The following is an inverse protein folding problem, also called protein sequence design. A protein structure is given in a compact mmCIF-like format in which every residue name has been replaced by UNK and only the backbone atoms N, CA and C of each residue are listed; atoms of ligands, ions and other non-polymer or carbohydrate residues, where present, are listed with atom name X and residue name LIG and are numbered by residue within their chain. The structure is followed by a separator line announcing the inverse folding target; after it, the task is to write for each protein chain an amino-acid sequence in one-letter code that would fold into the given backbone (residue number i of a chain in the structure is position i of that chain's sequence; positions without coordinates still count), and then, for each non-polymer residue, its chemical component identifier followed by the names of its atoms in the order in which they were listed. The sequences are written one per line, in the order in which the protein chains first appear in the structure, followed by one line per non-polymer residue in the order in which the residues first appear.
data_IF_457588223523
#
_entry.id   IF_457588223523
#
_cell.length_a   1.000
_cell.length_b   1.000
_cell.length_c   1.000
_cell.angle_alpha   90.00
_cell.angle_beta   90.00
_cell.angle_gamma   90.00
#
_symmetry.space_group_name_H-M   'P 1'
#
loop_
_entity.id
_entity.type
_entity.pdbx_description
1 polymer ?
#
# COMPACT_ATOMS: atom_id res chain seq x y z
N UNK A 1 19.19 10.19 -25.88
CA UNK A 1 17.53 10.54 -25.31
C UNK A 1 16.68 9.35 -26.48
N UNK A 2 16.31 8.48 -25.45
CA UNK A 2 15.17 7.60 -26.28
C UNK A 2 13.51 8.12 -26.52
N UNK A 3 13.29 8.00 -27.66
CA UNK A 3 12.23 8.25 -27.96
C UNK A 3 10.73 8.07 -26.94
N UNK A 4 10.39 9.22 -26.26
CA UNK A 4 9.45 9.05 -25.69
C UNK A 4 8.01 8.40 -26.14
N UNK A 5 8.19 7.10 -25.92
CA UNK A 5 7.26 6.59 -26.02
C UNK A 5 5.75 6.34 -25.27
N UNK A 6 4.89 7.53 -26.10
CA UNK A 6 3.88 7.61 -25.66
C UNK A 6 2.20 7.09 -25.91
N UNK A 7 2.93 5.63 -26.21
CA UNK A 7 2.05 4.64 -26.58
C UNK A 7 1.61 3.90 -24.73
N UNK A 8 0.47 3.63 -23.90
CA UNK A 8 0.41 2.70 -22.60
C UNK A 8 1.01 1.34 -22.68
N UNK A 9 1.24 1.04 -23.68
CA UNK A 9 2.01 0.13 -23.45
C UNK A 9 3.80 0.40 -23.42
N UNK A 10 3.94 0.94 -24.10
CA UNK A 10 5.08 2.13 -23.73
C UNK A 10 5.52 2.50 -22.08
N UNK A 11 4.41 3.42 -22.17
CA UNK A 11 4.45 3.82 -20.29
C UNK A 11 4.43 2.70 -19.59
N UNK A 12 3.59 1.53 -19.55
CA UNK A 12 3.59 0.23 -18.64
C UNK A 12 5.17 -0.52 -18.75
N UNK A 13 5.73 -0.83 -19.79
CA UNK A 13 7.35 -1.14 -20.21
C UNK A 13 8.50 -0.01 -19.17
N UNK A 14 8.17 1.17 -19.87
CA UNK A 14 9.24 2.08 -19.15
C UNK A 14 8.63 1.98 -17.73
N UNK A 15 7.66 1.96 -16.86
CA UNK A 15 7.75 2.16 -15.22
C UNK A 15 8.07 1.01 -14.54
N UNK A 16 7.93 -0.68 -15.03
CA UNK A 16 8.82 -1.82 -15.01
C UNK A 16 10.11 -1.92 -15.11
N UNK A 17 10.53 -1.04 -16.37
CA UNK A 17 12.62 -0.81 -15.96
C UNK A 17 12.95 -0.10 -15.36
N UNK A 18 11.78 1.26 -14.43
CA UNK A 18 12.42 2.08 -13.44
C UNK A 18 12.01 1.69 -12.26
N UNK A 19 10.86 0.61 -12.12
CA UNK A 19 11.06 0.15 -10.92
C UNK A 19 12.13 -1.26 -10.75
N UNK A 20 12.34 -1.81 -11.83
CA UNK A 20 13.21 -3.10 -11.02
C UNK A 20 14.93 -2.19 -11.25
N UNK A 21 14.96 -1.08 -12.00
CA UNK A 21 15.99 -0.21 -11.74
C UNK A 21 16.61 0.65 -10.37
N UNK A 22 15.65 0.56 -9.55
CA UNK A 22 15.35 0.63 -8.12
C UNK A 22 15.02 -0.04 -7.42
N UNK A 23 15.24 -1.45 -7.40
CA UNK A 23 14.20 -2.33 -6.88
C UNK A 23 14.73 -2.59 -5.51
N UNK A 24 15.75 -2.48 -4.98
CA UNK A 24 16.79 -2.62 -4.13
C UNK A 24 16.28 -1.98 -2.67
N UNK A 25 15.73 -0.18 -3.20
CA UNK A 25 15.75 0.39 -2.77
C UNK A 25 14.18 0.62 -2.08
N UNK A 26 13.55 0.34 -3.13
CA UNK A 26 12.06 0.54 -2.81
C UNK A 26 11.42 -1.21 -2.20
N UNK A 27 12.27 -2.03 -1.95
CA UNK A 27 12.59 -3.25 -1.60
C UNK A 27 12.47 -2.83 0.01
N UNK A 28 13.63 -2.01 0.58
CA UNK A 28 13.63 -1.46 1.79
C UNK A 28 12.93 -0.84 2.28
N UNK A 29 12.54 0.24 1.78
CA UNK A 29 11.60 1.24 1.97
C UNK A 29 10.24 0.47 2.51
N UNK A 30 9.21 -0.46 1.79
CA UNK A 30 8.36 -1.35 1.82
C UNK A 30 8.65 -2.05 2.66
N UNK A 31 9.37 -2.74 3.65
CA UNK A 31 9.95 -3.51 4.25
C UNK A 31 8.98 -3.26 5.50
N UNK A 32 9.74 -2.69 6.16
CA UNK A 32 8.71 -2.12 7.64
C UNK A 32 7.12 -1.90 7.32
N UNK A 33 6.85 -1.19 6.23
CA UNK A 33 5.48 -0.82 5.96
C UNK A 33 4.54 -2.42 5.89
N UNK A 34 5.43 -3.04 5.39
CA UNK A 34 4.03 -4.32 4.92
C UNK A 34 4.79 -5.06 5.91
N UNK A 35 5.62 -5.79 6.44
CA UNK A 35 6.28 -6.71 7.23
C UNK A 35 5.65 -6.42 8.67
N UNK A 36 5.60 -4.99 9.09
CA UNK A 36 5.16 -4.65 10.28
C UNK A 36 3.54 -4.69 10.21
N UNK A 37 2.62 -4.45 9.17
CA UNK A 37 1.34 -4.85 9.04
C UNK A 37 1.35 -6.48 9.71
N UNK A 38 1.64 -7.54 8.95
CA UNK A 38 2.04 -8.81 9.20
C UNK A 38 2.17 -9.24 10.69
N UNK A 39 3.49 -8.57 11.25
CA UNK A 39 3.40 -8.78 12.08
C UNK A 39 3.08 -8.50 13.48
N UNK A 40 2.54 -7.30 13.08
CA UNK A 40 1.50 -6.42 14.20
C UNK A 40 0.25 -7.70 14.48
N UNK A 41 -0.25 -8.11 13.50
CA UNK A 41 -1.23 -9.01 12.98
C UNK A 41 -0.80 -10.37 14.12
N UNK A 42 -0.13 -11.17 13.51
CA UNK A 42 0.77 -12.56 13.87
C UNK A 42 0.91 -12.10 15.81
N UNK A 43 1.28 -11.28 15.89
CA UNK A 43 1.32 -10.53 17.21
C UNK A 43 -0.20 -10.24 18.16
N UNK A 44 -0.84 -10.06 17.67
CA UNK A 44 -2.36 -9.81 17.72
C UNK A 44 -3.00 -11.45 18.07
N UNK A 45 -2.68 -12.17 17.27
CA UNK A 45 -3.37 -13.33 17.37
C UNK A 45 -2.81 -14.57 17.97
N UNK A 46 -1.47 -14.61 18.24
CA UNK A 46 -0.51 -15.25 18.74
C UNK A 46 -0.78 -15.17 20.37
N UNK A 47 -0.87 -13.65 20.72
CA UNK A 47 -1.01 -13.05 22.23
C UNK A 47 -2.76 -13.63 22.77
N UNK A 48 -3.58 -13.31 21.67
CA UNK A 48 -4.76 -13.87 22.15
C UNK A 48 -4.66 -15.21 22.36
N UNK A 49 -3.98 -16.44 21.13
CA UNK A 49 -4.43 -17.65 21.50
C UNK A 49 -3.66 -17.92 22.59
N UNK A 50 -2.67 -17.36 22.87
CA UNK A 50 -2.03 -17.74 24.37
C UNK A 50 -2.87 -17.73 25.74
N UNK A 51 -3.33 -16.30 25.82
CA UNK A 51 -4.46 -15.72 27.04
C UNK A 51 -5.59 -16.79 26.63
N UNK A 52 -6.44 -16.94 25.62
CA UNK A 52 -7.32 -17.96 25.46
C UNK A 52 -6.88 -19.38 26.37
N UNK A 53 -6.16 -19.89 25.58
CA UNK A 53 -5.62 -21.27 26.77
C UNK A 53 -5.04 -21.46 27.93
N UNK A 54 -4.73 -20.31 28.24
CA UNK A 54 -4.00 -20.36 29.64
C UNK A 54 -5.83 -19.71 30.51
N UNK A 55 -6.38 -19.41 29.98
CA UNK A 55 -7.94 -18.30 30.43
C UNK A 55 -8.18 -19.72 31.95
N UNK A 56 -8.58 -20.65 31.59
CA UNK A 56 -9.50 -21.84 32.69
C UNK A 56 -8.31 -21.91 33.40
N UNK A 57 -6.71 -22.22 33.22
CA UNK A 57 -6.02 -22.11 34.72
C UNK A 57 -5.80 -20.78 35.66
N UNK A 58 -6.08 -19.76 34.65
CA UNK A 58 -5.87 -18.59 35.26
C UNK A 58 -7.25 -18.12 36.40
N UNK A 59 -8.11 -18.37 35.52
CA UNK A 59 -9.61 -18.35 36.31
C UNK A 59 -9.28 -19.10 38.13
N UNK A 60 -8.82 -20.03 37.91
CA UNK A 60 -8.93 -20.49 39.47
C UNK A 60 -7.88 -19.96 40.17
N UNK A 61 -6.91 -19.58 39.84
CA UNK A 61 -5.66 -18.87 40.41
C UNK A 61 -5.84 -17.34 41.10
N UNK A 62 -6.68 -17.16 40.07
CA UNK A 62 -7.50 -15.23 40.31
C UNK A 62 -8.77 -15.67 40.20
N UNK A 63 -9.61 -14.82 40.75
CA UNK A 63 -11.29 -15.15 40.92
C UNK A 63 -11.57 -13.95 40.32
N UNK A 64 -11.14 -12.80 40.22
CA UNK A 64 -10.83 -11.64 39.65
C UNK A 64 -11.11 -11.90 38.07
N UNK A 65 -10.47 -12.91 37.56
CA UNK A 65 -10.47 -12.84 35.97
C UNK A 65 -12.08 -13.72 35.56
N UNK A 66 -12.61 -13.98 36.65
CA UNK A 66 -14.00 -14.61 35.74
C UNK A 66 -15.06 -13.59 35.96
N UNK A 67 -15.17 -12.20 36.36
CA UNK A 67 -15.31 -10.91 35.84
C UNK A 67 -15.04 -10.80 34.36
N UNK A 68 -16.38 -10.86 33.45
CA UNK A 68 -16.36 -10.37 32.51
C UNK A 68 -16.13 -9.12 31.58
N UNK A 69 -15.72 -7.99 32.54
CA UNK A 69 -15.31 -7.25 32.28
C UNK A 69 -13.97 -6.89 32.46
N UNK A 70 -13.20 -7.53 33.63
CA UNK A 70 -11.77 -7.95 33.66
C UNK A 70 -11.33 -8.43 32.30
N UNK A 71 -12.04 -9.32 32.17
CA UNK A 71 -11.57 -10.59 31.00
C UNK A 71 -11.42 -9.60 29.64
N UNK A 72 -12.59 -8.17 29.38
CA UNK A 72 -12.48 -7.88 27.98
C UNK A 72 -11.31 -6.85 28.42
N UNK A 73 -11.38 -5.87 29.88
CA UNK A 73 -10.32 -5.19 29.74
C UNK A 73 -8.53 -5.74 29.51
N UNK A 74 -8.58 -6.85 29.81
CA UNK A 74 -7.29 -7.70 29.61
C UNK A 74 -7.39 -7.88 28.17
N UNK A 75 -7.70 -8.27 27.40
CA UNK A 75 -7.85 -9.18 26.01
C UNK A 75 -7.87 -7.30 24.72
N UNK A 76 -8.28 -6.87 25.73
CA UNK A 76 -8.22 -5.03 24.99
C UNK A 76 -6.60 -4.91 25.14
N UNK A 77 -5.78 -4.95 26.17
CA UNK A 77 -4.36 -4.36 27.12
C UNK A 77 -3.67 -5.34 26.21
N UNK A 78 -3.58 -6.82 25.96
CA UNK A 78 -3.14 -7.72 25.15
C UNK A 78 -3.08 -7.70 23.66
N UNK A 79 -3.73 -7.38 23.60
CA UNK A 79 -3.86 -7.18 21.89
C UNK A 79 -3.10 -5.34 21.11
N UNK A 80 -3.48 -4.30 22.13
CA UNK A 80 -2.65 -3.13 21.85
C UNK A 80 -1.54 -2.88 21.28
N UNK A 81 -0.80 -3.54 21.87
CA UNK A 81 0.99 -3.50 21.35
C UNK A 81 0.93 -4.28 19.62
N UNK A 82 0.71 -5.57 19.63
CA UNK A 82 -0.08 -5.59 18.29
C UNK A 82 -0.73 -5.10 17.22
N UNK A 83 -1.77 -4.16 17.44
CA UNK A 83 -2.73 -3.01 17.31
C UNK A 83 -1.64 -2.04 16.76
N UNK A 84 -0.65 -1.54 17.92
CA UNK A 84 0.14 -0.11 17.64
C UNK A 84 1.01 -0.71 16.39
N UNK A 85 1.50 -1.45 16.54
CA UNK A 85 2.39 -2.01 15.05
C UNK A 85 1.65 -1.89 14.15
N UNK A 86 0.78 -2.78 13.88
CA UNK A 86 -0.11 -2.77 12.76
C UNK A 86 -0.39 -1.18 12.30
N UNK A 87 -0.99 -0.34 13.17
CA UNK A 87 -1.96 1.03 13.01
C UNK A 87 -0.17 1.84 12.12
N UNK A 88 1.18 1.20 12.97
CA UNK A 88 1.99 2.48 12.77
C UNK A 88 2.31 1.96 11.34
N UNK A 89 2.63 0.42 10.97
CA UNK A 89 3.00 0.04 9.78
C UNK A 89 1.86 0.59 8.74
N UNK A 90 0.58 -0.12 8.76
CA UNK A 90 -0.55 0.55 8.21
C UNK A 90 -0.01 2.29 7.59
N UNK A 91 -0.35 2.92 8.35
CA UNK A 91 -0.27 4.64 8.33
C UNK A 91 1.17 4.77 7.83
N UNK A 92 2.52 4.10 7.28
CA UNK A 92 3.56 4.10 7.12
C UNK A 92 3.40 3.79 5.17
N UNK A 93 2.80 2.31 5.50
CA UNK A 93 2.08 2.04 3.61
C UNK A 93 1.48 3.45 3.55
N UNK A 94 0.33 3.65 3.51
CA UNK A 94 -0.56 4.56 3.10
C UNK A 94 0.74 5.97 2.50
N UNK A 95 1.65 6.38 3.71
CA UNK A 95 2.09 7.59 3.35
C UNK A 95 3.03 7.36 1.97
N UNK A 96 3.66 5.97 1.75
CA UNK A 96 4.67 5.55 1.06
C UNK A 96 3.67 5.62 -0.45
N UNK A 97 3.01 5.24 -0.13
CA UNK A 97 1.53 5.56 -1.74
C UNK A 97 1.81 6.83 -2.17
N UNK A 98 1.94 7.71 -1.08
CA UNK A 98 1.94 9.25 -1.87
C UNK A 98 3.40 9.48 -2.08
N UNK A 99 4.58 9.09 -1.20
CA UNK A 99 5.81 9.46 -1.66
C UNK A 99 6.35 9.09 -2.40
N UNK A 100 6.04 7.87 -3.08
CA UNK A 100 6.50 7.19 -4.53
C UNK A 100 6.03 8.14 -5.32
N UNK A 101 5.21 8.74 -5.41
CA UNK A 101 4.39 9.39 -6.78
C UNK A 101 5.48 10.92 -6.54
N UNK A 102 5.63 11.13 -5.53
CA UNK A 102 6.44 12.32 -5.68
C UNK A 102 8.12 11.88 -5.57
N UNK A 103 8.38 10.89 -5.31
CA UNK A 103 9.99 10.77 -5.74
C UNK A 103 10.26 10.47 -7.20
N UNK A 104 9.34 10.25 -8.18
CA UNK A 104 9.28 9.85 -9.59
C UNK A 104 9.47 11.14 -10.46
N UNK A 105 9.58 12.34 -9.82
CA UNK A 105 10.68 13.24 -10.73
C UNK A 105 11.64 13.40 -10.60
N UNK A 106 12.46 12.97 -9.41
CA UNK A 106 13.86 13.14 -8.83
C UNK A 106 14.30 11.50 -10.20
N UNK A 107 13.30 10.29 -10.24
CA UNK A 107 13.84 9.60 -10.75
C UNK A 107 13.68 9.67 -12.27
N UNK A 108 13.21 10.47 -12.53
CA UNK A 108 12.84 10.86 -14.24
C UNK A 108 14.00 11.71 -14.31
N UNK A 109 14.69 12.67 -13.55
CA UNK A 109 15.61 13.67 -14.04
C UNK A 109 17.10 13.03 -14.18
N UNK A 110 17.48 11.83 -12.73
CA UNK A 110 18.45 11.59 -12.37
C UNK A 110 18.47 9.38 -12.78
N UNK A 111 17.45 9.19 -13.26
CA UNK A 111 17.73 7.52 -13.01
C UNK A 111 17.42 6.72 -11.71
N UNK A 112 17.92 7.55 -10.41
CA UNK A 112 17.72 7.06 -9.30
C UNK A 112 17.12 7.57 -8.53
N UNK A 113 16.52 7.04 -7.46
CA UNK A 113 15.38 7.77 -6.19
C UNK A 113 16.35 7.51 -4.70
N UNK A 114 16.52 9.08 -4.45
CA UNK A 114 16.90 9.58 -3.07
C UNK A 114 15.38 10.05 -2.11
N UNK A 115 16.58 10.54 -1.17
CA UNK A 115 15.58 10.90 -0.05
C UNK A 115 14.13 10.84 0.49
N UNK A 116 14.19 9.61 0.70
CA UNK A 116 13.04 8.42 1.22
C UNK A 116 12.62 9.50 2.30
N UNK A 117 13.13 10.09 2.98
CA UNK A 117 12.54 10.75 3.96
C UNK A 117 11.97 12.14 4.34
N UNK A 118 12.19 12.82 2.85
CA UNK A 118 12.30 14.11 2.87
C UNK A 118 10.54 13.67 1.91
N UNK A 119 10.65 12.93 1.28
CA UNK A 119 9.47 12.75 0.32
C UNK A 119 8.10 11.78 1.50
N UNK A 120 8.67 11.35 2.28
CA UNK A 120 7.57 10.72 3.34
C UNK A 120 6.84 12.29 3.82
N UNK A 121 7.85 12.90 4.78
CA UNK A 121 7.32 14.06 5.27
C UNK A 121 6.68 14.79 4.28
N UNK A 122 6.80 15.53 3.20
CA UNK A 122 6.08 16.32 2.37
C UNK A 122 4.62 15.43 2.56
N UNK A 123 4.52 14.25 2.30
CA UNK A 123 2.95 13.48 2.26
C UNK A 123 2.32 14.36 3.92
N UNK A 124 3.19 13.49 5.02
CA UNK A 124 2.60 13.78 6.37
C UNK A 124 2.66 15.18 7.03
N UNK A 125 3.20 16.05 6.05
CA UNK A 125 2.94 17.43 6.38
C UNK A 125 1.31 17.80 5.61
N UNK A 126 0.77 17.06 4.96
CA UNK A 126 -0.54 16.99 4.23
C UNK A 126 -1.61 15.55 4.40
N UNK A 127 -0.96 15.33 5.84
CA UNK A 127 -1.90 14.42 6.49
C UNK A 127 -3.32 14.46 6.31
N UNK A 128 -3.74 15.64 6.94
CA UNK A 128 -5.07 15.76 6.90
C UNK A 128 -5.59 15.35 5.34
N UNK A 129 -5.85 16.37 4.46
CA UNK A 129 -6.42 15.93 2.98
C UNK A 129 -6.14 14.82 2.51
N UNK A 130 -4.43 14.07 3.11
CA UNK A 130 -4.44 13.03 2.66
C UNK A 130 -5.42 12.05 3.05
N UNK A 131 -5.78 12.48 4.56
CA UNK A 131 -6.79 11.18 5.29
C UNK A 131 -7.89 11.45 4.49
N UNK A 132 -8.62 12.76 4.36
CA UNK A 132 -9.78 12.72 3.64
C UNK A 132 -9.83 12.29 2.08
N UNK A 133 -8.57 12.13 1.57
CA UNK A 133 -8.45 11.40 0.29
C UNK A 133 -8.90 10.44 0.38
N UNK A 134 -8.14 9.02 1.40
CA UNK A 134 -8.83 7.92 1.65
C UNK A 134 -9.87 7.27 1.99
N UNK A 135 -10.35 8.27 2.83
CA UNK A 135 -11.49 8.74 3.29
C UNK A 135 -12.67 8.41 2.37
N UNK A 136 -12.33 9.23 1.06
CA UNK A 136 -13.84 9.49 -0.27
C UNK A 136 -13.23 7.64 -0.85
N UNK A 137 -12.08 7.57 -0.85
CA UNK A 137 -11.83 6.19 -1.69
C UNK A 137 -12.55 4.83 -0.55
N UNK A 138 -12.39 4.97 1.00
CA UNK A 138 -13.15 4.03 1.52
C UNK A 138 -14.54 4.33 1.22
N UNK A 139 -15.32 5.27 1.30
CA UNK A 139 -16.46 5.10 0.67
C UNK A 139 -17.09 4.89 -0.45
N UNK A 140 -16.18 4.67 -1.22
CA UNK A 140 -16.75 4.35 -2.77
C UNK A 140 -16.13 2.68 -2.74
N UNK A 141 -14.94 2.21 -1.94
CA UNK A 141 -14.93 1.05 -1.87
C UNK A 141 -16.01 0.27 -0.70
N UNK A 142 -16.66 0.62 0.17
CA UNK A 142 -17.49 0.59 0.49
C UNK A 142 -18.48 -0.08 -0.09
N UNK A 143 -19.57 1.01 -1.42
CA UNK A 143 -20.48 0.88 -2.03
C UNK A 143 -19.77 -0.24 -2.90
N UNK A 144 -18.72 -0.56 -3.70
CA UNK A 144 -18.36 -2.06 -3.85
C UNK A 144 -18.63 -3.06 -3.52
N UNK A 145 -18.78 -3.50 -2.24
CA UNK A 145 -18.86 -4.29 -1.82
C UNK A 145 -20.16 -5.04 -2.26
N UNK A 146 -21.13 -4.01 -2.45
CA UNK A 146 -22.31 -4.83 -3.16
C UNK A 146 -22.63 -5.19 -4.77
N UNK A 147 -22.79 -6.52 -4.95
CA UNK A 147 -22.40 -6.80 -6.44
C UNK A 147 -22.93 -6.03 -7.14
N UNK A 148 -24.34 -5.35 -6.97
CA UNK A 148 -25.34 -4.65 -8.08
C UNK A 148 -24.51 -3.53 -8.46
N UNK A 149 -23.56 -2.76 -7.87
CA UNK A 149 -22.78 -1.54 -8.32
C UNK A 149 -21.24 -2.33 -8.58
N UNK A 150 -21.25 -3.52 -9.09
CA UNK A 150 -19.46 -4.29 -9.42
C UNK A 150 -19.24 -3.18 -10.85
N UNK A 151 -20.33 -2.62 -11.45
CA UNK A 151 -19.62 -2.31 -12.93
C UNK A 151 -19.64 -0.87 -13.03
N UNK A 152 -20.46 -0.70 -12.09
CA UNK A 152 -20.54 1.55 -12.14
C UNK A 152 -19.52 1.77 -11.35
N UNK A 153 -19.00 1.06 -10.16
CA UNK A 153 -17.74 1.23 -9.38
C UNK A 153 -16.67 1.09 -10.34
N UNK A 154 -16.42 -0.08 -11.03
CA UNK A 154 -15.20 -0.44 -12.13
C UNK A 154 -15.11 0.61 -12.79
N UNK A 155 -16.32 1.43 -13.75
CA UNK A 155 -15.91 2.27 -14.65
C UNK A 155 -15.60 3.88 -14.18
N UNK A 156 -16.34 4.01 -12.76
CA UNK A 156 -15.67 5.43 -12.18
C UNK A 156 -13.90 5.26 -11.88
N UNK A 157 -13.69 3.98 -11.18
CA UNK A 157 -12.60 3.61 -10.67
C UNK A 157 -11.30 3.84 -11.84
N UNK A 158 -11.62 3.43 -12.90
CA UNK A 158 -11.09 4.08 -14.67
C UNK A 158 -10.54 5.70 -14.64
N UNK A 159 -11.76 6.12 -14.03
CA UNK A 159 -11.66 7.86 -14.13
C UNK A 159 -11.04 8.07 -12.06
N UNK A 160 -10.94 7.43 -11.46
CA UNK A 160 -10.25 8.27 -10.40
C UNK A 160 -9.29 7.81 -10.32
N UNK A 161 -8.72 7.21 -10.90
CA UNK A 161 -6.98 5.60 -10.58
C UNK A 161 -6.44 7.14 -10.46
N UNK A 162 -5.89 8.01 -11.15
CA UNK A 162 -5.02 9.51 -10.78
C UNK A 162 -4.69 10.34 -9.61
N UNK A 163 -6.23 10.25 -9.13
CA UNK A 163 -6.64 10.92 -7.93
C UNK A 163 -5.59 11.48 -6.74
N UNK A 164 -4.39 10.51 -6.58
CA UNK A 164 -3.33 10.23 -5.96
C UNK A 164 -2.27 10.97 -6.34
N UNK A 165 -2.08 10.98 -7.97
CA UNK A 165 -0.75 11.67 -8.18
C UNK A 165 -1.56 12.77 -8.91
N UNK A 166 -2.65 13.56 -8.84
CA UNK A 166 -3.32 14.69 -8.35
C UNK A 166 -3.10 15.55 -7.52
N UNK A 167 -3.16 14.45 -6.31
CA UNK A 167 -3.06 14.65 -4.99
C UNK A 167 -1.64 15.18 -4.44
N UNK A 168 -0.24 14.77 -5.37
CA UNK A 168 0.75 14.76 -5.06
C UNK A 168 1.29 15.90 -5.90
N UNK A 169 0.96 16.05 -7.05
CA UNK A 169 1.49 17.38 -8.00
C UNK A 169 1.00 18.39 -7.78
N UNK A 170 -0.21 18.76 -7.52
CA UNK A 170 -1.53 19.71 -7.20
C UNK A 170 -2.02 20.03 -5.83
N UNK A 171 -0.98 20.33 -5.37
CA UNK A 171 -1.18 20.62 -3.88
C UNK A 171 -1.89 21.72 -2.85
N UNK A 172 -2.50 22.63 -3.82
CA UNK A 172 -3.40 23.58 -3.90
C UNK A 172 -4.98 23.02 -4.12
N UNK A 173 -4.87 21.66 -4.58
CA UNK A 173 -6.18 21.17 -4.29
C UNK A 173 -6.87 20.56 -3.34
N UNK A 174 -8.21 20.22 -2.97
CA UNK A 174 -8.88 20.01 -2.05
C UNK A 174 -9.12 18.27 -2.09
N UNK A 175 -9.02 17.92 -1.16
CA UNK A 175 -9.20 16.27 -1.66
C UNK A 175 -10.56 15.64 -2.96
N UNK A 176 -11.66 16.49 -2.54
CA UNK A 176 -12.83 16.87 -4.01
C UNK A 176 -12.11 17.42 -5.23
N UNK A 177 -11.56 18.25 -5.03
CA UNK A 177 -10.93 18.84 -6.37
C UNK A 177 -9.85 17.89 -6.99
N UNK A 178 -9.16 17.15 -6.11
CA UNK A 178 -8.06 15.83 -6.74
C UNK A 178 -9.16 15.00 -7.74
N UNK A 179 -10.57 14.43 -7.34
CA UNK A 179 -11.39 13.76 -7.65
C UNK A 179 -11.71 13.85 -9.33
N UNK A 180 -12.08 15.47 -9.12
CA UNK A 180 -12.80 15.95 -10.21
C UNK A 180 -11.68 16.28 -11.26
N UNK A 181 -10.74 16.80 -10.96
CA UNK A 181 -9.35 16.83 -11.55
C UNK A 181 -8.93 15.67 -12.41
N UNK A 182 -8.77 14.62 -11.73
CA UNK A 182 -8.28 13.02 -12.42
C UNK A 182 -9.82 12.77 -13.29
N UNK A 183 -10.99 12.83 -12.96
CA UNK A 183 -12.15 12.92 -13.90
C UNK A 183 -11.64 13.30 -15.41
N UNK A 184 -11.40 14.80 -14.94
CA UNK A 184 -10.87 15.92 -16.13
C UNK A 184 -10.10 15.11 -17.34
N UNK A 185 -8.66 14.44 -16.52
CA UNK A 185 -7.60 14.47 -17.17
C UNK A 185 -7.97 12.94 -17.71
N UNK A 186 -8.77 12.01 -17.25
CA UNK A 186 -9.28 10.35 -18.12
C UNK A 186 -10.18 10.81 -18.88
N UNK A 187 -10.78 11.79 -18.91
CA UNK A 187 -12.05 11.84 -19.57
C UNK A 187 -11.58 12.12 -21.40
N UNK A 188 -11.64 11.64 -22.06
CA UNK A 188 -11.02 11.06 -23.62
C UNK A 188 -10.11 10.25 -23.52
N UNK A 189 -9.35 9.76 -22.92
CA UNK A 189 -8.11 8.75 -22.65
C UNK A 189 -8.63 7.27 -21.76
N UNK A 190 -10.35 7.24 -21.79
CA UNK A 190 -10.60 6.42 -20.77
C UNK A 190 -10.07 4.91 -21.71
N UNK A 191 -10.31 4.26 -22.68
CA UNK A 191 -9.56 2.83 -23.54
C UNK A 191 -8.02 2.60 -23.05
N UNK A 192 -7.60 4.15 -23.23
CA UNK A 192 -5.53 4.02 -22.96
C UNK A 192 -5.42 3.46 -21.36
N UNK A 193 -6.38 4.39 -20.38
CA UNK A 193 -6.25 4.43 -18.60
C UNK A 193 -6.87 3.24 -18.16
N UNK A 194 -7.78 2.55 -19.01
CA UNK A 194 -8.33 1.30 -18.65
C UNK A 194 -7.37 0.24 -18.99
N UNK A 195 -6.98 0.14 -20.14
CA UNK A 195 -5.10 -0.94 -20.53
C UNK A 195 -4.44 -0.48 -20.30
N UNK A 196 -4.49 0.26 -19.40
CA UNK A 196 -3.04 0.46 -18.42
C UNK A 196 -3.14 0.12 -17.23
N UNK A 197 -4.86 0.38 -16.59
CA UNK A 197 -5.33 -0.75 -15.36
C UNK A 197 -5.37 -1.79 -15.68
N UNK A 198 -5.68 -2.50 -16.48
CA UNK A 198 -5.89 -3.98 -16.60
C UNK A 198 -4.27 -4.79 -16.53
N UNK A 199 -3.38 -4.14 -17.37
CA UNK A 199 -2.13 -4.58 -17.43
C UNK A 199 -1.27 -3.95 -16.16
N UNK A 200 -1.30 -3.24 -15.34
CA UNK A 200 -1.14 -3.13 -14.18
C UNK A 200 -1.63 -4.06 -13.03
N UNK A 201 -2.72 -3.82 -13.58
CA UNK A 201 -3.71 -4.66 -12.28
C UNK A 201 -3.24 -6.33 -12.71
N UNK A 202 -3.07 -7.23 -13.72
CA UNK A 202 -2.99 -8.29 -14.03
C UNK A 202 -1.51 -8.46 -13.59
N UNK A 203 -0.52 -7.94 -14.28
CA UNK A 203 0.83 -8.26 -13.57
C UNK A 203 1.16 -7.84 -12.22
N UNK A 204 0.14 -7.29 -11.49
CA UNK A 204 0.83 -6.97 -9.85
C UNK A 204 -0.05 -7.84 -9.19
N UNK A 205 -1.62 -8.04 -9.04
CA UNK A 205 -2.82 -8.96 -8.31
C UNK A 205 -2.64 -10.46 -8.88
N UNK A 206 -2.13 -10.90 -10.11
CA UNK A 206 -2.21 -12.17 -10.43
C UNK A 206 -1.33 -12.40 -10.81
N UNK A 207 -0.47 -12.35 -12.08
CA UNK A 207 0.86 -12.97 -12.71
C UNK A 207 1.65 -12.94 -11.70
N UNK A 208 2.17 -12.05 -10.67
CA UNK A 208 3.18 -12.21 -9.88
C UNK A 208 3.25 -12.71 -8.12
N UNK A 209 1.57 -12.78 -7.80
CA UNK A 209 1.27 -13.59 -6.57
C UNK A 209 1.02 -14.96 -7.35
N UNK A 210 0.58 -14.94 -8.52
CA UNK A 210 0.36 -16.60 -8.95
C UNK A 210 1.63 -17.19 -8.60
N UNK A 211 2.69 -16.67 -9.62
CA UNK A 211 3.93 -17.27 -9.85
C UNK A 211 4.46 -17.45 -8.66
N UNK A 212 4.60 -16.73 -7.29
CA UNK A 212 4.88 -17.01 -6.20
C UNK A 212 4.68 -17.96 -5.52
N UNK A 213 3.20 -17.95 -5.63
CA UNK A 213 1.99 -18.94 -4.90
C UNK A 213 2.32 -20.35 -5.50
N UNK A 214 2.88 -20.62 -6.85
CA UNK A 214 2.56 -21.96 -7.34
C UNK A 214 4.56 -22.30 -7.47
N UNK A 215 4.98 -20.93 -6.88
CA UNK A 215 6.35 -21.84 -5.97
C UNK A 215 6.50 -22.25 -4.75
N UNK A 216 6.03 -21.54 -3.92
CA UNK A 216 5.13 -21.94 -2.63
C UNK A 216 5.03 -23.35 -2.46
N UNK A 217 3.89 -23.39 -3.51
CA UNK A 217 3.21 -24.69 -3.53
C UNK A 217 4.01 -26.08 -3.96
N UNK A 218 4.62 -25.61 -4.73
CA UNK A 218 5.95 -26.77 -5.65
C UNK A 218 6.98 -26.85 -4.41
N UNK A 219 7.03 -26.44 -3.67
CA UNK A 219 8.76 -26.49 -2.39
C UNK A 219 7.33 -26.51 -1.60
N UNK A 220 6.37 -27.08 -1.22
CA UNK A 220 5.74 -27.68 0.31
C UNK A 220 5.79 -26.22 1.31
N UNK A 221 5.91 -25.22 1.05
CA UNK A 221 6.11 -24.23 2.03
C UNK A 221 4.48 -24.43 2.62
N UNK A 222 3.25 -23.68 1.56
CA UNK A 222 2.27 -23.22 1.67
C UNK A 222 1.44 -24.39 2.39
N UNK A 223 1.78 -25.55 2.22
CA UNK A 223 1.16 -26.46 3.08
C UNK A 223 1.56 -26.82 4.83
N UNK A 224 3.37 -26.53 4.77
CA UNK A 224 3.90 -26.06 6.02
C UNK A 224 3.50 -25.04 6.56
N UNK A 225 3.18 -24.16 6.18
CA UNK A 225 2.38 -22.39 6.87
C UNK A 225 1.07 -23.00 7.38
N UNK A 226 0.27 -23.71 6.40
CA UNK A 226 -1.03 -24.09 6.70
C UNK A 226 -1.14 -24.77 7.73
N UNK A 227 -0.12 -25.50 7.95
CA UNK A 227 -0.71 -26.71 9.24
C UNK A 227 -0.47 -25.60 10.89
N UNK A 228 0.17 -24.74 10.54
CA UNK A 228 0.33 -24.07 11.28
C UNK A 228 -0.35 -22.91 11.95
N UNK A 229 -1.59 -22.70 11.10
CA UNK A 229 -2.38 -21.69 11.40
C UNK A 229 -3.78 -22.92 11.47
N UNK A 230 -3.82 -23.91 11.31
CA UNK A 230 -5.00 -25.21 11.39
C UNK A 230 -5.53 -24.81 12.73
N UNK A 231 -4.67 -24.63 13.62
CA UNK A 231 -5.50 -24.85 15.62
C UNK A 231 -6.56 -23.78 15.38
N UNK A 232 -6.11 -22.63 14.78
CA UNK A 232 -6.66 -20.94 14.67
C UNK A 232 -8.07 -21.30 14.01
N UNK A 233 -7.94 -21.91 12.40
CA UNK A 233 -9.36 -22.11 11.78
C UNK A 233 -10.47 -23.54 12.07
N UNK A 234 -9.72 -24.29 13.01
CA UNK A 234 -10.60 -25.32 13.32
C UNK A 234 -11.64 -24.85 14.65
N UNK A 235 -11.43 -23.72 14.97
CA UNK A 235 -12.34 -22.90 15.93
C UNK A 235 -13.36 -22.02 15.50
N UNK A 236 -13.10 -21.63 14.02
CA UNK A 236 -14.47 -20.81 13.08
C UNK A 236 -15.44 -21.59 12.47
N UNK A 237 -16.98 -21.25 13.05
CA UNK A 237 -17.88 -22.02 12.14
C UNK A 237 -17.33 -21.78 10.26
N UNK A 238 -17.64 -23.23 10.01
CA UNK A 238 -17.36 -23.77 8.44
C UNK A 238 -19.12 -23.25 7.85
N UNK A 239 -18.75 -22.64 6.45
CA UNK A 239 -20.12 -22.54 6.04
C UNK A 239 -20.25 -23.82 5.09
N UNK A 240 -21.71 -24.77 5.95
CA UNK A 240 -22.07 -25.56 5.01
C UNK A 240 -22.69 -25.67 4.17
N UNK A 241 -22.33 -25.93 2.73
CA UNK A 241 -22.66 -25.38 1.59
C UNK A 241 -23.51 -26.31 1.09
N UNK A 242 -23.35 -27.95 1.23
CA UNK A 242 -24.13 -28.86 0.92
C UNK A 242 -25.65 -29.10 0.67
N UNK A 243 -26.19 -27.53 1.74
CA UNK A 243 -27.49 -27.42 1.04
C UNK A 243 -27.89 -26.59 -0.09
N UNK A 244 -27.08 -25.91 -0.63
CA UNK A 244 -26.72 -25.59 -1.78
C UNK A 244 -26.23 -26.12 -2.92
N UNK A 245 -25.89 -27.14 -2.68
CA UNK A 245 -25.06 -28.21 -3.85
C UNK A 245 -24.10 -28.18 -3.70
N UNK A 246 -23.44 -27.10 -3.08
CA UNK A 246 -21.57 -26.49 -3.14
C UNK A 246 -21.10 -27.22 -2.19
N UNK A 247 -19.68 -28.01 -2.76
CA UNK A 247 -19.04 -28.84 -1.54
C UNK A 247 -18.36 -27.70 -0.66
N UNK A 248 -18.24 -28.32 0.81
CA UNK A 248 -18.34 -27.10 2.18
C UNK A 248 -16.58 -27.53 2.03
N UNK A 249 -16.18 -26.66 2.19
CA UNK A 249 -14.56 -25.73 2.59
C UNK A 249 -14.58 -26.60 3.87
N UNK A 250 -13.12 -27.72 3.61
CA UNK A 250 -12.43 -28.14 4.92
C UNK A 250 -11.78 -26.99 5.81
N UNK A 251 -11.52 -27.01 6.88
CA UNK A 251 -10.58 -26.32 7.53
C UNK A 251 -8.94 -26.17 6.85
N UNK A 252 -8.36 -27.48 6.26
CA UNK A 252 -7.24 -27.50 5.79
C UNK A 252 -7.28 -26.73 4.08
N UNK A 253 -8.54 -26.85 3.62
CA UNK A 253 -8.58 -25.63 2.39
C UNK A 253 -8.58 -24.34 3.26
N UNK A 254 -9.36 -23.62 4.04
CA UNK A 254 -9.79 -22.66 4.49
C UNK A 254 -8.14 -22.04 4.96
N UNK A 255 -7.22 -22.65 5.55
CA UNK A 255 -5.57 -22.57 5.78
C UNK A 255 -5.02 -22.25 4.58
N UNK A 256 -5.21 -23.08 3.96
CA UNK A 256 -4.26 -23.14 2.42
C UNK A 256 -4.45 -21.98 1.75
N UNK A 257 -6.50 -21.43 2.01
CA UNK A 257 -6.24 -20.38 0.83
C UNK A 257 -6.10 -19.12 1.56
N UNK A 258 -6.20 -18.91 2.83
CA UNK A 258 -5.97 -17.60 4.09
C UNK A 258 -4.40 -17.61 3.73
N UNK A 259 -3.09 -18.62 3.67
CA UNK A 259 -1.82 -18.84 3.17
C UNK A 259 -1.38 -17.80 2.13
N UNK A 260 -2.57 -18.37 1.33
CA UNK A 260 -2.21 -17.76 -0.36
C UNK A 260 -2.61 -16.55 -0.69
N UNK A 261 -3.78 -16.04 0.58
CA UNK A 261 -4.05 -15.11 0.14
C UNK A 261 -3.25 -13.91 0.71
N UNK A 262 -2.32 -14.15 2.29
CA UNK A 262 -1.42 -13.66 2.71
C UNK A 262 -0.13 -13.15 1.82
N UNK A 263 0.26 -14.40 1.49
CA UNK A 263 1.49 -14.09 0.52
C UNK A 263 0.72 -12.67 -0.93
N UNK A 264 -0.21 -13.18 -1.18
CA UNK A 264 -0.71 -12.47 -2.25
C UNK A 264 -0.80 -11.01 -1.81
N UNK A 265 -1.31 -11.08 -0.68
CA UNK A 265 -1.11 -9.48 -0.27
C UNK A 265 -0.06 -9.05 0.04
N UNK A 266 0.88 -9.44 0.64
CA UNK A 266 2.46 -9.10 0.55
C UNK A 266 3.28 -8.90 -0.56
N UNK A 267 2.62 -9.78 -1.42
CA UNK A 267 3.03 -9.18 -2.93
C UNK A 267 2.90 -7.91 -3.66
N UNK A 268 1.33 -7.93 -3.60
CA UNK A 268 0.80 -6.48 -3.93
C UNK A 268 1.10 -5.64 -3.44
N UNK A 269 1.34 -5.34 -2.19
CA UNK A 269 1.82 -4.34 -1.19
C UNK A 269 3.20 -4.16 -1.77
N UNK A 270 4.45 -5.08 -2.08
CA UNK A 270 5.74 -4.68 -2.20
C UNK A 270 5.74 -4.03 -3.87
N UNK A 271 4.30 -4.31 -4.55
CA UNK A 271 4.63 -3.96 -5.80
C UNK A 271 3.47 -2.89 -6.07
N UNK A 272 3.54 -2.09 -4.69
CA UNK A 272 2.87 -0.85 -4.53
C UNK A 272 3.85 0.13 -5.56
N UNK A 273 5.04 0.24 -5.54
CA UNK A 273 6.15 1.35 -5.93
C UNK A 273 5.86 1.04 -7.76
N UNK A 274 6.00 -0.17 -8.36
CA UNK A 274 5.61 -0.30 -9.53
C UNK A 274 4.36 0.54 -10.30
N UNK A 275 3.34 0.29 -9.46
CA UNK A 275 2.35 0.76 -9.44
C UNK A 275 1.80 2.31 -9.71
N UNK A 276 2.86 3.27 -8.62
CA UNK A 276 2.65 4.28 -8.17
C UNK A 276 3.52 4.77 -9.34
N UNK A 277 4.67 4.55 -9.71
CA UNK A 277 5.36 4.84 -10.99
C UNK A 277 4.95 5.28 -12.25
N UNK A 278 3.97 3.84 -12.67
CA UNK A 278 2.78 4.21 -13.72
C UNK A 278 2.14 5.00 -13.98
N UNK A 279 1.08 5.21 -12.91
CA UNK A 279 0.35 6.27 -12.59
C UNK A 279 0.88 7.76 -12.92
N UNK A 280 2.17 7.90 -11.93
CA UNK A 280 2.70 8.74 -12.42
C UNK A 280 3.39 9.22 -13.85
N UNK A 281 3.59 8.43 -14.35
CA UNK A 281 4.36 8.60 -16.07
C UNK A 281 2.70 8.70 -16.69
N UNK A 282 1.73 7.97 -16.43
CA UNK A 282 0.53 8.22 -17.43
C UNK A 282 -0.20 9.65 -16.74
N UNK A 283 -0.04 9.96 -15.66
CA UNK A 283 -0.51 11.89 -15.21
C UNK A 283 0.17 12.82 -16.11
N UNK A 284 1.95 12.27 -16.13
CA UNK A 284 2.60 13.48 -16.67
C UNK A 284 2.22 13.38 -18.40
N UNK A 285 2.54 11.86 -18.99
CA UNK A 285 1.31 12.14 -20.10
C UNK A 285 0.78 12.99 -20.76
N UNK A 286 -0.68 12.71 -20.08
CA UNK A 286 -1.65 13.03 -20.07
C UNK A 286 -1.88 14.77 -19.99
N UNK A 287 -1.12 15.13 -18.85
CA UNK A 287 -1.16 17.00 -18.04
C UNK A 287 -0.23 17.04 -19.36
N UNK A 288 1.13 16.91 -19.91
CA UNK A 288 1.78 17.16 -20.90
C UNK A 288 1.27 17.82 -22.06
N UNK A 289 0.15 16.82 -22.35
CA UNK A 289 -0.67 17.35 -23.44
C UNK A 289 -1.69 18.14 -23.51
N UNK A 290 -1.93 18.34 -22.71
CA UNK A 290 -3.19 19.72 -21.86
C UNK A 290 -2.04 21.18 -21.74
N UNK A 291 -1.06 20.91 -21.34
CA UNK A 291 0.07 22.34 -21.07
C UNK A 291 1.20 22.03 -22.09
N UNK A 292 1.20 22.76 -23.07
CA UNK A 292 2.40 23.33 -23.84
C UNK A 292 2.63 25.31 -23.83
N UNK A 293 2.17 25.68 -22.51
CA UNK A 293 2.45 26.37 -21.93
C UNK A 293 2.82 26.74 -20.10
N UNK A 294 3.60 26.50 -20.17
CA UNK A 294 4.24 27.63 -18.86
C UNK A 294 5.75 26.81 -18.70
N UNK A 295 7.16 27.18 -18.46
CA UNK A 295 8.19 27.53 -18.58
C UNK A 295 8.87 27.76 -17.05
N UNK A 296 7.51 27.82 -16.19
CA UNK A 296 7.30 28.05 -14.55
C UNK A 296 7.97 26.66 -13.72
N UNK A 297 9.04 26.75 -12.77
CA UNK A 297 9.39 25.95 -11.77
C UNK A 297 7.98 24.86 -11.27
N UNK A 298 8.03 23.66 -11.34
CA UNK A 298 6.91 22.82 -11.42
C UNK A 298 6.51 22.93 -9.36
N UNK A 299 5.14 22.76 -9.56
CA UNK A 299 4.11 22.56 -7.55
C UNK A 299 5.17 21.97 -6.86
N UNK A 300 5.47 20.82 -7.19
CA UNK A 300 6.64 20.01 -6.63
C UNK A 300 7.84 20.77 -5.94
N UNK A 301 8.74 21.05 -6.85
CA UNK A 301 9.82 22.19 -6.76
C UNK A 301 9.56 23.08 -5.45
N UNK A 302 8.53 24.13 -6.07
CA UNK A 302 7.86 24.79 -5.39
C UNK A 302 7.34 24.30 -3.34
N UNK A 303 7.36 23.25 -3.61
CA UNK A 303 6.98 22.63 -2.29
C UNK A 303 8.03 21.85 -1.82
N UNK A 304 9.41 21.32 -2.07
CA UNK A 304 10.66 21.27 -1.89
C UNK A 304 11.29 22.12 -0.81
N UNK A 305 11.07 23.73 -2.04
CA UNK A 305 11.74 24.75 -1.80
C UNK A 305 11.02 25.56 -0.79
N UNK A 306 9.55 25.34 -0.57
CA UNK A 306 9.40 26.30 0.89
C UNK A 306 9.51 24.95 1.76
N UNK A 307 9.25 23.75 1.72
CA UNK A 307 9.85 23.07 2.90
C UNK A 307 11.23 23.01 3.41
N UNK A 308 12.21 23.17 2.53
CA UNK A 308 13.18 23.62 2.98
C UNK A 308 13.95 25.49 3.33
N UNK A 309 12.57 26.41 2.89
CA UNK A 309 12.66 27.50 3.37
C UNK A 309 11.84 27.75 4.60
N UNK A 310 11.50 26.74 5.14
CA UNK A 310 10.51 27.12 6.46
C UNK A 310 11.12 26.30 7.56
N UNK A 311 12.09 25.48 7.11
CA UNK A 311 12.45 24.58 8.18
C UNK A 311 14.13 24.27 8.62
N UNK A 312 14.69 24.95 7.28
CA UNK A 312 16.10 24.73 7.12
C UNK A 312 17.07 26.27 8.12
N UNK A 313 15.75 27.06 8.93
CA UNK A 313 16.08 27.80 9.86
C UNK A 313 16.42 26.88 11.34
N UNK A 314 16.15 25.75 11.57
CA UNK A 314 17.37 24.66 12.44
C UNK A 314 18.25 24.46 12.02
N UNK A 315 19.39 25.71 12.30
CA UNK A 315 20.68 25.23 11.84
C UNK A 315 20.71 23.60 12.09
N UNK A 316 21.06 22.70 11.09
CA UNK A 316 21.28 21.12 10.93
C UNK A 316 22.67 21.59 11.98
N UNK A 317 22.97 20.79 12.66
CA UNK A 317 24.24 20.75 13.42
C UNK A 317 25.53 20.34 12.24
N UNK A 318 26.37 21.18 12.40
CA UNK A 318 27.32 20.62 11.22
C UNK A 318 28.26 19.27 11.27
N UNK A 319 28.31 18.71 12.46
CA UNK A 319 28.51 17.24 12.87
C UNK A 319 27.60 16.04 12.47
N UNK A 320 26.46 16.71 12.14
CA UNK A 320 25.37 15.44 11.53
C UNK A 320 25.56 15.61 9.85
N UNK A 321 25.91 16.53 9.74
CA UNK A 321 26.02 16.81 7.96
C UNK A 321 27.56 15.76 7.50
N UNK A 322 28.26 15.87 8.51
CA UNK A 322 29.53 15.52 8.08
C UNK A 322 29.73 13.88 8.40
N UNK A 323 29.32 13.35 9.54
CA UNK A 323 28.68 12.01 9.21
C UNK A 323 27.88 11.78 8.24
N UNK A 324 26.70 12.03 7.70
CA UNK A 324 26.46 11.97 6.74
C UNK A 324 27.15 11.62 5.05
N UNK A 325 28.58 12.61 5.40
CA UNK A 325 28.86 12.67 4.04
C UNK A 325 30.17 11.63 4.00
N UNK A 326 30.74 11.04 5.72
CA UNK A 326 31.30 9.89 5.68
C UNK A 326 31.00 8.95 5.42
N UNK A 327 29.33 8.81 5.21
CA UNK A 327 28.46 7.33 5.14
C UNK A 327 28.56 7.18 3.70
N UNK A 328 28.71 8.24 2.61
CA UNK A 328 28.15 8.15 1.25
C UNK A 328 29.88 7.97 0.77
N UNK A 329 30.95 7.60 1.18
CA UNK A 329 32.24 7.26 0.78
C UNK A 329 32.53 5.58 1.10
N UNK A 330 31.55 5.07 1.83
CA UNK A 330 32.41 4.19 2.36
C UNK A 330 31.39 2.62 1.57
N UNK A 331 30.14 3.28 0.37
CA UNK A 331 29.56 1.75 -0.21
C UNK A 331 30.11 1.71 -2.11
#
# INVERSE_FOLDING_TARGET
MAKRNNTPLGIFTEAIGLYFSNFDKFIKYMTFPVLGQIGGLLLVFLITYFYTQNLPPLIEKFSALDNFNVLILLSILITLPGLAIFCKSFWEYLVAYGAVNSMYENMQKSGRVYDFDAHTELIKRRAIPFIGLWFLFGIFSAIALCPLFWVICGILAVYFVLTFQVFTFEPELSPVGCVKKSLTLVKGHFSSTFMLMALAGALTYILIPQIVIKIFDLSGISEFLSKGILPFVNLMPLPELEQFGLKSPTAYDVAIFTIQTFVAQILIQYTLPLRSILWSLWYKNLNSGISKISSSKRPSERLMEKSHKKYGKKKLDRNILKRASEKDEEI
#
